data_IF_024435922750
#
_entry.id   IF_024435922750
#
_cell.length_a   1.000
_cell.length_b   1.000
_cell.length_c   1.000
_cell.angle_alpha   90.00
_cell.angle_beta   90.00
_cell.angle_gamma   90.00
#
_symmetry.space_group_name_H-M   'P 1'
#
loop_
_entity.id
_entity.type
_entity.pdbx_description
1 polymer ?
#
# COMPACT_ATOMS: atom_id res chain seq x y z
N UNK A 1 37.25 -32.82 -26.09
CA UNK A 1 36.36 -31.82 -25.56
C UNK A 1 35.29 -32.46 -24.51
N UNK A 2 35.74 -31.80 -23.37
CA UNK A 2 34.93 -32.87 -22.34
C UNK A 2 33.76 -32.88 -21.68
N UNK A 3 33.09 -31.31 -22.29
CA UNK A 3 31.54 -30.68 -21.64
C UNK A 3 31.19 -29.87 -23.20
N UNK A 4 30.20 -30.23 -23.27
CA UNK A 4 29.34 -28.98 -24.51
C UNK A 4 28.09 -28.71 -23.80
N UNK A 5 26.98 -27.52 -24.23
CA UNK A 5 25.86 -27.07 -23.47
C UNK A 5 25.16 -27.57 -25.08
N UNK A 6 23.81 -28.11 -24.51
CA UNK A 6 22.64 -28.45 -25.31
C UNK A 6 21.16 -27.46 -24.97
N UNK A 7 21.03 -26.64 -25.98
CA UNK A 7 19.88 -25.76 -25.86
C UNK A 7 18.79 -26.64 -26.47
N UNK A 8 18.00 -26.62 -25.76
CA UNK A 8 16.43 -27.63 -26.30
C UNK A 8 15.17 -25.93 -26.13
N UNK A 9 14.75 -26.11 -27.56
CA UNK A 9 13.69 -25.10 -27.43
C UNK A 9 12.50 -25.84 -26.55
N UNK A 10 11.81 -24.77 -25.48
CA UNK A 10 10.70 -25.60 -24.89
C UNK A 10 9.18 -25.30 -25.80
N UNK A 11 8.32 -26.59 -25.83
CA UNK A 11 6.84 -26.36 -26.24
C UNK A 11 6.19 -26.66 -25.27
N UNK A 12 6.15 -25.51 -24.47
CA UNK A 12 5.11 -25.53 -23.38
C UNK A 12 4.09 -24.56 -23.48
N UNK A 13 2.82 -25.47 -24.08
CA UNK A 13 1.69 -25.08 -24.35
C UNK A 13 1.08 -24.93 -22.71
N UNK A 14 0.26 -24.56 -22.64
CA UNK A 14 -0.73 -24.71 -21.31
C UNK A 14 -1.08 -25.62 -21.03
N UNK A 15 -2.07 -26.10 -21.72
CA UNK A 15 -3.22 -27.22 -21.99
C UNK A 15 -2.79 -28.38 -22.59
N UNK A 16 -2.18 -29.60 -21.68
CA UNK A 16 -1.96 -30.57 -22.23
C UNK A 16 -0.21 -31.08 -22.80
N UNK A 17 0.54 -30.10 -21.86
CA UNK A 17 2.08 -30.47 -21.72
C UNK A 17 2.14 -32.30 -21.79
N UNK A 18 2.91 -32.76 -22.54
CA UNK A 18 3.72 -34.01 -23.35
C UNK A 18 5.06 -33.82 -23.13
N UNK A 19 5.78 -35.28 -23.22
CA UNK A 19 6.94 -35.38 -23.07
C UNK A 19 7.24 -35.17 -24.63
N UNK A 20 8.13 -34.28 -24.80
CA UNK A 20 8.72 -33.69 -26.23
C UNK A 20 9.96 -34.50 -26.49
N UNK A 21 10.19 -34.74 -27.43
CA UNK A 21 11.61 -35.60 -28.01
C UNK A 21 12.26 -34.44 -29.12
N UNK A 22 13.14 -34.31 -28.89
CA UNK A 22 13.81 -32.93 -29.52
C UNK A 22 15.31 -34.16 -30.34
N UNK A 23 15.80 -33.52 -31.63
CA UNK A 23 16.65 -33.53 -32.77
C UNK A 23 17.32 -32.32 -33.29
N UNK A 24 18.43 -32.35 -32.46
CA UNK A 24 19.30 -31.41 -32.39
C UNK A 24 20.24 -31.91 -33.18
N UNK A 25 21.22 -31.32 -34.22
CA UNK A 25 22.31 -31.84 -34.74
C UNK A 25 23.63 -30.64 -34.61
N UNK A 26 24.34 -31.05 -34.10
CA UNK A 26 25.30 -31.12 -33.41
C UNK A 26 26.31 -30.32 -34.55
N UNK A 27 27.64 -29.18 -34.49
CA UNK A 27 28.56 -28.58 -35.33
C UNK A 27 29.25 -29.80 -36.07
N UNK A 28 29.71 -30.31 -34.68
CA UNK A 28 30.76 -31.50 -34.86
C UNK A 28 30.54 -32.63 -34.40
N UNK A 29 30.90 -33.65 -35.09
CA UNK A 29 30.63 -35.21 -34.52
C UNK A 29 31.42 -35.11 -33.34
N UNK A 30 30.63 -35.62 -32.35
CA UNK A 30 31.57 -36.27 -30.79
C UNK A 30 31.67 -37.97 -31.32
N UNK A 31 33.31 -37.95 -30.41
CA UNK A 31 33.09 -39.11 -30.22
C UNK A 31 32.99 -39.42 -28.16
N UNK A 32 31.79 -40.30 -28.47
CA UNK A 32 31.64 -40.50 -26.79
C UNK A 32 32.87 -42.00 -26.40
N UNK A 33 33.72 -42.46 -25.77
CA UNK A 33 34.97 -42.51 -25.42
C UNK A 33 35.18 -42.85 -23.94
N UNK A 34 34.24 -42.39 -23.43
CA UNK A 34 34.04 -42.52 -21.70
C UNK A 34 32.59 -42.88 -21.38
N UNK A 35 31.93 -42.45 -20.31
CA UNK A 35 30.81 -42.47 -19.93
C UNK A 35 30.30 -40.98 -19.63
N UNK A 36 29.19 -40.58 -20.22
CA UNK A 36 28.58 -39.16 -19.94
C UNK A 36 27.79 -38.94 -19.48
N UNK A 37 27.47 -37.99 -18.29
CA UNK A 37 25.97 -37.34 -17.95
C UNK A 37 25.58 -36.18 -18.71
N UNK A 38 24.53 -35.72 -18.23
CA UNK A 38 23.58 -34.81 -18.20
C UNK A 38 22.97 -34.00 -17.14
N UNK A 39 23.71 -32.84 -17.25
CA UNK A 39 23.31 -31.69 -15.54
C UNK A 39 22.24 -30.88 -16.47
N UNK A 40 21.64 -30.44 -15.59
CA UNK A 40 20.56 -29.20 -15.80
C UNK A 40 21.41 -28.30 -15.17
N UNK A 41 21.95 -27.20 -16.60
CA UNK A 41 22.39 -25.70 -16.29
C UNK A 41 21.85 -24.63 -15.93
N UNK A 42 21.04 -23.79 -17.24
CA UNK A 42 20.50 -22.81 -17.41
C UNK A 42 19.52 -22.34 -17.82
N UNK A 43 18.19 -21.52 -17.36
CA UNK A 43 17.03 -21.38 -17.38
C UNK A 43 16.44 -20.22 -17.80
N UNK A 44 16.19 -20.08 -19.53
CA UNK A 44 15.54 -19.04 -20.58
C UNK A 44 14.35 -19.38 -20.60
N UNK A 45 13.14 -18.68 -20.03
CA UNK A 45 11.57 -19.27 -21.19
C UNK A 45 11.25 -18.24 -22.32
N UNK A 46 10.87 -18.94 -22.96
CA UNK A 46 9.98 -17.93 -24.81
C UNK A 46 9.60 -17.23 -24.08
N UNK A 47 9.57 -15.77 -24.66
CA UNK A 47 8.80 -14.99 -24.43
C UNK A 47 7.35 -14.61 -24.24
N UNK A 48 6.47 -15.83 -24.89
CA UNK A 48 5.73 -16.16 -24.55
C UNK A 48 5.05 -16.15 -23.42
N UNK A 49 5.46 -16.77 -22.64
CA UNK A 49 4.96 -17.19 -20.68
C UNK A 49 5.28 -16.08 -20.03
N UNK A 50 4.44 -15.31 -19.21
CA UNK A 50 4.34 -14.34 -18.61
C UNK A 50 5.67 -14.62 -17.10
N UNK A 51 6.23 -13.41 -17.46
CA UNK A 51 7.78 -13.32 -15.99
C UNK A 51 6.89 -12.83 -15.01
N UNK A 52 5.80 -12.67 -14.40
CA UNK A 52 5.13 -12.47 -13.45
C UNK A 52 3.51 -12.93 -13.53
N UNK A 53 3.42 -13.67 -12.64
CA UNK A 53 1.89 -13.94 -12.20
C UNK A 53 1.12 -15.24 -13.17
N UNK A 54 2.55 -16.17 -13.78
CA UNK A 54 2.68 -17.31 -14.65
C UNK A 54 1.85 -18.37 -13.69
N UNK A 55 1.69 -18.76 -12.02
CA UNK A 55 1.64 -19.92 -11.46
C UNK A 55 0.23 -19.52 -10.82
N UNK A 56 0.52 -18.28 -10.18
CA UNK A 56 -0.38 -17.30 -8.82
C UNK A 56 -1.16 -15.88 -9.53
N UNK A 57 -1.98 -15.73 -8.81
CA UNK A 57 -2.15 -13.77 -9.13
C UNK A 57 -1.72 -13.21 -8.35
N UNK A 58 -1.10 -11.69 -9.03
CA UNK A 58 -0.24 -11.06 -8.56
C UNK A 58 -0.93 -9.86 -7.92
N UNK A 59 -0.29 -9.22 -6.63
CA UNK A 59 -1.23 -8.43 -5.90
C UNK A 59 0.40 -7.74 -4.87
N UNK A 60 -0.15 -6.26 -4.41
CA UNK A 60 0.40 -5.92 -3.07
C UNK A 60 -1.08 -5.79 -2.67
N UNK A 61 -0.82 -5.65 -1.24
CA UNK A 61 -1.40 -5.24 0.02
C UNK A 61 -0.98 -4.30 0.22
N UNK A 62 -1.54 -2.97 0.77
CA UNK A 62 -1.73 -1.60 1.36
C UNK A 62 -1.86 -2.29 2.61
N UNK A 63 -1.46 -1.94 3.26
CA UNK A 63 -1.78 -1.68 4.56
C UNK A 63 -1.78 -0.36 5.33
N UNK A 64 -3.38 0.34 5.02
CA UNK A 64 -3.44 2.21 5.84
C UNK A 64 -2.82 2.25 7.24
N UNK A 65 -2.27 3.51 7.75
CA UNK A 65 -2.34 3.46 8.76
C UNK A 65 -3.50 3.86 9.98
N UNK A 66 -4.77 3.67 9.38
CA UNK A 66 -5.83 3.57 9.29
C UNK A 66 -6.36 2.50 10.23
N UNK A 67 -5.56 1.36 9.40
CA UNK A 67 -6.03 0.13 9.93
C UNK A 67 -6.25 -0.99 8.90
N UNK A 68 -6.75 -0.29 7.33
CA UNK A 68 -7.67 -0.76 6.63
C UNK A 68 -6.55 -1.79 6.01
N UNK A 69 -7.18 -2.61 4.82
CA UNK A 69 -5.65 -3.42 3.98
C UNK A 69 -6.59 -3.40 2.67
N UNK A 70 -6.18 -2.63 1.91
CA UNK A 70 -6.45 -2.75 0.36
C UNK A 70 -5.05 -3.75 -0.57
N UNK A 71 -6.14 -4.49 -1.56
CA UNK A 71 -5.08 -5.53 -2.04
C UNK A 71 -5.34 -5.58 -3.53
N UNK A 72 -4.72 -4.63 -4.33
CA UNK A 72 -4.34 -4.47 -5.29
C UNK A 72 -3.50 -5.11 -6.39
N UNK A 73 -4.51 -5.66 -7.61
CA UNK A 73 -4.20 -6.97 -8.72
C UNK A 73 -2.50 -5.81 -9.44
N UNK A 74 -1.94 -6.83 -9.43
CA UNK A 74 -0.97 -6.82 -10.61
C UNK A 74 -1.14 -7.71 -12.08
N UNK A 75 -0.93 -7.02 -13.06
CA UNK A 75 -1.93 -8.05 -14.47
C UNK A 75 -0.21 -8.79 -14.54
N UNK A 76 -0.73 -10.33 -14.55
CA UNK A 76 0.50 -11.03 -15.19
C UNK A 76 0.68 -10.89 -16.59
N UNK A 77 1.90 -10.29 -16.86
CA UNK A 77 2.53 -9.91 -17.96
C UNK A 77 4.17 -10.36 -18.24
N UNK A 78 4.30 -10.08 -19.31
CA UNK A 78 6.03 -10.36 -19.90
C UNK A 78 6.87 -9.20 -19.92
N UNK A 79 7.27 -8.63 -18.72
CA UNK A 79 8.05 -7.90 -18.84
C UNK A 79 9.17 -7.72 -19.37
N UNK A 80 10.22 -6.90 -20.21
CA UNK A 80 11.27 -6.90 -21.37
C UNK A 80 12.47 -6.19 -20.48
N UNK A 81 11.91 -5.36 -20.37
CA UNK A 81 13.07 -4.59 -19.13
C UNK A 81 12.55 -3.84 -17.98
N UNK A 82 13.07 -3.32 -16.65
CA UNK A 82 12.39 -2.95 -15.28
C UNK A 82 11.34 -2.01 -15.66
N UNK A 83 12.19 -1.25 -16.58
CA UNK A 83 11.20 0.50 -16.68
C UNK A 83 9.51 -0.20 -17.22
N UNK A 84 9.41 -1.11 -17.87
CA UNK A 84 7.97 -1.69 -18.35
C UNK A 84 7.20 -2.43 -16.91
N UNK A 85 8.43 -3.02 -16.23
CA UNK A 85 7.21 -3.38 -14.77
C UNK A 85 7.50 -2.47 -14.08
N UNK A 86 7.95 -1.16 -13.73
CA UNK A 86 7.85 0.01 -12.81
C UNK A 86 6.30 0.68 -13.96
N UNK A 87 6.60 0.61 -14.95
CA UNK A 87 5.38 1.27 -15.48
C UNK A 87 3.85 0.47 -15.30
N UNK A 88 3.62 -0.63 -15.17
CA UNK A 88 2.81 -1.81 -14.14
C UNK A 88 2.44 -1.68 -13.20
N UNK A 89 3.87 -1.59 -12.08
CA UNK A 89 3.23 -1.19 -10.80
C UNK A 89 2.48 -0.34 -10.44
N UNK A 90 3.12 1.33 -11.18
CA UNK A 90 2.37 2.63 -11.50
C UNK A 90 1.05 2.17 -11.57
N UNK A 91 0.98 2.07 -12.86
CA UNK A 91 -0.77 1.51 -12.96
C UNK A 91 -1.70 0.90 -12.05
N UNK A 92 -1.33 -0.16 -11.52
CA UNK A 92 -1.55 -0.92 -10.36
C UNK A 92 -2.26 -0.32 -8.86
N UNK A 93 -0.77 0.94 -9.00
CA UNK A 93 -0.70 1.68 -7.60
C UNK A 93 -1.85 3.11 -7.56
N UNK A 94 -2.31 3.00 -9.09
CA UNK A 94 -3.42 4.69 -9.74
C UNK A 94 -4.70 3.96 -9.80
N UNK A 95 -4.57 2.34 -9.25
CA UNK A 95 -6.42 2.18 -9.91
C UNK A 95 -6.75 2.33 -7.89
N UNK A 96 -6.38 2.03 -7.57
CA UNK A 96 -6.38 2.28 -6.05
C UNK A 96 -7.76 2.19 -5.11
N UNK A 97 -8.79 2.42 -4.37
CA UNK A 97 -9.55 1.99 -4.05
C UNK A 97 -10.79 3.35 -3.73
N UNK A 98 -11.56 3.40 -4.83
CA UNK A 98 -12.79 3.99 -4.73
C UNK A 98 -13.61 3.93 -3.30
N UNK A 99 -14.39 2.47 -3.25
CA UNK A 99 -14.60 1.92 -1.99
C UNK A 99 -14.08 2.68 -0.32
N UNK A 100 -13.20 2.76 -0.12
CA UNK A 100 -12.49 3.32 0.99
C UNK A 100 -12.29 4.90 0.50
N UNK A 101 -12.22 5.65 -0.31
CA UNK A 101 -12.60 7.00 -0.18
C UNK A 101 -13.51 7.33 -0.19
N UNK A 102 -14.83 6.94 -0.73
CA UNK A 102 -15.60 7.21 -0.65
C UNK A 102 -16.52 6.85 1.09
N UNK A 103 -15.98 6.05 1.94
CA UNK A 103 -16.40 5.76 3.26
C UNK A 103 -15.29 6.49 4.32
N UNK A 104 -14.65 7.30 3.49
CA UNK A 104 -13.46 8.34 4.07
C UNK A 104 -14.25 9.32 4.13
N UNK A 105 -15.07 9.40 2.46
CA UNK A 105 -15.88 10.86 2.27
C UNK A 105 -17.10 11.04 3.29
N UNK A 106 -17.91 10.19 3.56
CA UNK A 106 -19.02 10.12 3.80
C UNK A 106 -18.47 10.38 5.51
N UNK A 107 -17.75 9.52 6.02
CA UNK A 107 -17.51 9.86 7.35
C UNK A 107 -17.16 11.66 8.09
N UNK A 108 -15.96 11.86 6.91
CA UNK A 108 -16.26 13.23 6.54
C UNK A 108 -17.40 14.50 6.84
N UNK A 109 -18.07 14.13 5.72
CA UNK A 109 -18.78 15.00 5.64
C UNK A 109 -20.20 14.39 7.21
N UNK A 110 -20.00 13.85 7.60
CA UNK A 110 -21.10 13.28 9.16
C UNK A 110 -20.07 14.42 10.19
N UNK A 111 -18.38 14.64 10.11
CA UNK A 111 -18.27 14.93 10.97
C UNK A 111 -18.55 16.39 11.09
N UNK A 112 -17.86 16.80 9.41
CA UNK A 112 -18.29 17.98 9.54
C UNK A 112 -19.48 18.79 10.28
N UNK A 113 -20.58 18.07 9.64
CA UNK A 113 -21.90 17.92 9.94
C UNK A 113 -22.37 18.43 11.27
N UNK A 114 -21.57 17.09 12.18
CA UNK A 114 -21.62 17.31 13.56
C UNK A 114 -20.31 18.41 14.45
N UNK A 115 -19.66 18.95 14.04
CA UNK A 115 -18.81 19.92 14.10
C UNK A 115 -20.02 21.24 14.31
N UNK A 116 -20.83 21.28 13.26
CA UNK A 116 -21.84 22.41 13.36
C UNK A 116 -22.94 22.32 13.94
N UNK A 117 -23.31 21.05 14.59
CA UNK A 117 -24.21 21.00 15.62
C UNK A 117 -23.69 21.60 16.62
N UNK A 118 -22.27 21.26 17.17
CA UNK A 118 -22.23 21.31 18.48
C UNK A 118 -21.53 22.55 18.36
N UNK A 119 -21.24 22.96 17.61
CA UNK A 119 -21.21 25.03 17.88
C UNK A 119 -22.18 25.77 17.56
N UNK A 120 -23.91 25.17 17.24
CA UNK A 120 -25.00 25.49 17.25
C UNK A 120 -25.30 25.18 18.96
N UNK A 121 -25.30 24.16 19.59
CA UNK A 121 -25.25 24.24 20.93
C UNK A 121 -24.53 24.74 22.02
N UNK A 122 -23.32 24.78 21.32
CA UNK A 122 -22.67 25.58 22.57
C UNK A 122 -22.68 27.58 22.53
N UNK A 123 -22.79 27.58 21.53
CA UNK A 123 -23.58 28.98 21.38
C UNK A 123 -25.20 29.28 21.93
N UNK A 124 -26.23 28.29 21.68
CA UNK A 124 -27.44 28.27 22.61
C UNK A 124 -26.83 27.85 23.54
N UNK A 125 -26.19 27.62 24.34
CA UNK A 125 -25.29 27.31 25.70
C UNK A 125 -25.26 28.73 26.40
N UNK A 126 -24.33 29.37 25.74
CA UNK A 126 -23.89 30.40 26.17
C UNK A 126 -24.67 31.61 26.55
N UNK A 127 -25.87 31.31 25.64
CA UNK A 127 -26.81 32.37 25.21
C UNK A 127 -27.79 32.17 26.25
N UNK A 128 -27.71 30.59 27.08
CA UNK A 128 -28.91 30.62 28.02
C UNK A 128 -27.95 31.22 29.26
N UNK A 129 -26.65 30.67 29.65
CA UNK A 129 -26.09 30.88 30.75
C UNK A 129 -25.76 32.65 30.82
N UNK A 130 -25.50 33.22 30.14
CA UNK A 130 -25.76 35.07 29.84
C UNK A 130 -26.96 35.41 30.09
N UNK A 131 -28.07 34.95 29.89
CA UNK A 131 -29.61 35.04 29.99
C UNK A 131 -29.81 34.78 31.89
N UNK A 132 -29.48 33.69 32.28
CA UNK A 132 -29.42 33.56 33.47
C UNK A 132 -28.75 34.10 34.31
N UNK A 133 -27.71 34.47 34.41
CA UNK A 133 -26.42 35.71 34.83
C UNK A 133 -27.31 36.58 35.26
N UNK A 134 -27.93 37.03 34.06
CA UNK A 134 -28.67 38.62 33.76
C UNK A 134 -29.62 38.68 34.37
N UNK A 135 -30.47 37.39 35.03
CA UNK A 135 -31.71 37.56 35.91
C UNK A 135 -31.13 37.46 37.20
N UNK A 136 -30.27 36.83 37.68
CA UNK A 136 -29.25 36.30 39.06
C UNK A 136 -28.85 37.79 39.38
N UNK A 137 -28.17 38.71 38.91
CA UNK A 137 -27.74 40.12 39.01
C UNK A 137 -29.31 40.44 39.04
N UNK A 138 -30.55 41.07 37.81
CA UNK A 138 -31.59 41.99 38.46
C UNK A 138 -32.11 41.55 39.60
N UNK A 139 -32.49 40.38 40.51
CA UNK A 139 -32.93 39.76 41.58
C UNK A 139 -32.51 40.27 42.77
N UNK A 140 -30.91 40.12 42.94
CA UNK A 140 -29.77 40.81 43.07
C UNK A 140 -30.02 42.11 43.53
N UNK A 141 -30.32 43.25 42.52
CA UNK A 141 -30.59 44.52 42.74
C UNK A 141 -31.54 45.26 43.09
N UNK A 142 -32.56 43.79 43.72
CA UNK A 142 -34.05 44.54 44.11
C UNK A 142 -33.76 43.79 45.76
N UNK A 143 -32.70 43.15 46.46
CA UNK A 143 -32.48 42.81 47.58
C UNK A 143 -31.09 43.17 48.66
N UNK A 144 -30.98 44.55 48.99
CA UNK A 144 -30.11 44.80 50.41
C UNK A 144 -28.53 45.72 49.71
N UNK A 145 -28.30 46.15 50.02
CA UNK A 145 -27.00 46.97 49.59
C UNK A 145 -25.43 46.20 49.80
N UNK A 146 -25.30 45.34 50.58
CA UNK A 146 -24.54 44.62 51.52
C UNK A 146 -24.43 43.02 51.57
N UNK A 147 -23.78 42.53 50.53
CA UNK A 147 -23.33 40.99 50.11
C UNK A 147 -22.13 41.30 49.43
N UNK A 148 -20.87 40.81 49.47
CA UNK A 148 -19.88 40.95 48.07
C UNK A 148 -20.09 39.85 47.52
N UNK A 149 -19.57 41.00 45.81
CA UNK A 149 -20.12 40.24 44.49
C UNK A 149 -19.39 39.08 44.37
N UNK A 150 -19.93 37.71 44.34
CA UNK A 150 -19.39 36.92 43.63
C UNK A 150 -19.16 36.51 42.37
N UNK A 151 -18.06 36.25 42.15
CA UNK A 151 -17.38 36.52 40.60
C UNK A 151 -17.71 35.73 39.84
N UNK A 152 -19.24 35.26 39.31
CA UNK A 152 -19.63 34.18 38.80
C UNK A 152 -18.92 34.43 37.47
N UNK A 153 -18.00 33.39 37.16
CA UNK A 153 -17.18 32.65 36.27
C UNK A 153 -17.77 32.18 35.22
N UNK A 154 -18.24 32.79 34.18
CA UNK A 154 -18.94 31.95 33.08
C UNK A 154 -17.94 31.41 32.02
N UNK A 155 -18.08 30.06 31.78
CA UNK A 155 -17.76 29.28 30.85
C UNK A 155 -18.21 30.03 29.19
N UNK A 156 -17.06 30.43 28.46
CA UNK A 156 -17.23 31.30 27.32
C UNK A 156 -17.74 30.35 25.86
N UNK A 157 -18.42 30.63 25.20
CA UNK A 157 -18.94 29.61 23.75
C UNK A 157 -17.75 28.87 23.62
N UNK A 158 -16.22 29.33 23.01
CA UNK A 158 -15.17 28.16 22.99
C UNK A 158 -15.04 27.31 24.12
N UNK A 159 -15.11 27.38 25.47
CA UNK A 159 -15.05 26.51 26.22
C UNK A 159 -16.30 25.80 26.04
N UNK A 160 -16.73 26.09 26.12
CA UNK A 160 -18.30 24.94 26.37
C UNK A 160 -18.24 24.27 24.84
N UNK A 161 -17.74 24.66 23.60
CA UNK A 161 -17.71 23.88 22.23
C UNK A 161 -15.84 22.68 22.57
N UNK A 162 -15.64 23.43 23.18
CA UNK A 162 -14.18 22.29 23.49
C UNK A 162 -14.75 21.28 24.50
N UNK A 163 -15.82 21.71 25.39
CA UNK A 163 -15.82 20.15 26.48
C UNK A 163 -17.18 19.03 25.21
N UNK A 164 -17.89 20.15 24.72
CA UNK A 164 -19.13 19.50 23.95
C UNK A 164 -18.38 18.65 22.49
N UNK A 165 -16.89 18.93 21.88
CA UNK A 165 -16.65 17.99 21.49
C UNK A 165 -15.58 17.36 21.65
N UNK A 166 -14.87 17.34 23.13
CA UNK A 166 -14.46 16.12 23.71
C UNK A 166 -15.13 15.09 24.25
N UNK A 167 -16.70 15.74 24.40
CA UNK A 167 -17.16 14.41 24.91
C UNK A 167 -17.93 13.91 23.68
N UNK A 168 -18.33 14.42 22.66
CA UNK A 168 -18.71 13.77 21.10
C UNK A 168 -17.19 12.99 21.12
N UNK A 169 -15.82 13.22 20.51
CA UNK A 169 -14.84 12.61 20.59
C UNK A 169 -14.57 11.04 21.38
N UNK A 170 -15.03 11.05 22.15
CA UNK A 170 -15.24 10.39 23.76
C UNK A 170 -16.20 9.33 23.39
N UNK A 171 -17.17 9.84 22.59
CA UNK A 171 -18.35 8.80 22.34
C UNK A 171 -17.88 7.95 21.26
N UNK A 172 -16.56 8.71 20.41
CA UNK A 172 -16.87 7.74 18.92
C UNK A 172 -15.83 6.33 19.37
N UNK A 173 -16.12 5.61 18.53
CA UNK A 173 -15.71 4.30 18.32
C UNK A 173 -14.07 4.21 17.64
N UNK A 174 -13.31 3.87 18.33
CA UNK A 174 -11.40 3.46 18.17
C UNK A 174 -10.94 3.96 16.87
N UNK A 175 -11.51 3.28 15.90
CA UNK A 175 -11.35 3.49 14.49
C UNK A 175 -11.69 5.13 14.08
N UNK A 176 -12.67 5.77 14.32
CA UNK A 176 -13.33 7.14 13.91
C UNK A 176 -12.10 7.92 14.98
N UNK A 177 -12.14 7.96 16.06
CA UNK A 177 -11.53 8.68 17.16
C UNK A 177 -9.37 8.36 16.53
N UNK A 178 -8.98 7.29 15.61
CA UNK A 178 -7.80 7.21 14.79
C UNK A 178 -8.09 8.41 13.90
N UNK A 179 -8.88 7.60 12.72
CA UNK A 179 -8.87 8.21 11.49
C UNK A 179 -8.77 10.32 12.04
N UNK A 180 -9.59 10.51 12.69
CA UNK A 180 -9.39 12.13 13.24
C UNK A 180 -8.22 12.07 13.57
N UNK A 181 -7.46 11.48 14.35
CA UNK A 181 -6.34 11.76 14.71
C UNK A 181 -5.27 11.81 13.59
N UNK A 182 -5.37 10.96 12.83
CA UNK A 182 -4.37 10.88 11.86
C UNK A 182 -4.83 11.80 10.49
N UNK A 183 -5.83 12.52 10.83
CA UNK A 183 -6.18 13.46 9.60
C UNK A 183 -6.30 15.09 9.93
N UNK A 184 -6.47 15.22 11.55
CA UNK A 184 -6.11 16.71 12.03
C UNK A 184 -4.78 17.27 11.62
N UNK A 185 -3.53 16.83 10.75
CA UNK A 185 -2.26 17.50 10.45
C UNK A 185 -2.43 17.28 9.07
N UNK A 186 -2.98 16.57 8.09
CA UNK A 186 -3.02 16.29 6.74
C UNK A 186 -4.40 16.54 6.28
N UNK A 187 -5.77 16.44 6.68
CA UNK A 187 -6.59 16.80 6.37
C UNK A 187 -7.63 15.49 5.59
N UNK A 188 -8.64 15.45 5.73
CA UNK A 188 -8.98 14.65 5.17
C UNK A 188 -9.09 14.00 3.49
N UNK A 189 -9.66 15.60 2.88
CA UNK A 189 -9.06 15.26 1.24
C UNK A 189 -7.68 14.98 0.81
N UNK A 190 -6.65 15.21 1.70
CA UNK A 190 -6.06 14.56 1.56
C UNK A 190 -5.80 12.88 1.35
N UNK A 191 -6.58 12.74 2.32
CA UNK A 191 -6.51 11.30 2.58
C UNK A 191 -7.50 10.56 1.68
N UNK A 192 -8.61 11.16 1.37
CA UNK A 192 -9.54 10.75 0.47
C UNK A 192 -8.59 10.84 -0.96
N UNK A 193 -7.88 11.47 -1.10
CA UNK A 193 -7.30 11.51 -3.00
C UNK A 193 -5.85 10.61 -2.59
N UNK A 194 -5.11 9.75 -1.37
CA UNK A 194 -4.48 9.13 -0.87
C UNK A 194 -4.90 7.70 -1.62
N UNK A 195 -6.18 7.41 -0.94
CA UNK A 195 -7.11 5.87 -1.50
C UNK A 195 -7.09 6.04 -2.81
N UNK A 196 -7.54 7.03 -3.13
CA UNK A 196 -7.94 7.13 -4.61
C UNK A 196 -6.49 6.78 -5.49
N UNK A 197 -5.79 7.11 -5.28
CA UNK A 197 -4.57 7.36 -5.78
C UNK A 197 -3.31 6.88 -4.75
N UNK A 198 -2.75 5.73 -4.61
CA UNK A 198 -1.75 5.07 -3.97
C UNK A 198 -0.72 5.45 -4.23
N UNK A 199 -0.25 5.73 -5.30
CA UNK A 199 0.81 5.79 -6.38
C UNK A 199 1.78 7.26 -6.38
N UNK A 200 0.91 7.97 -5.42
CA UNK A 200 1.36 9.58 -4.70
C UNK A 200 1.98 9.72 -3.79
N UNK A 201 1.61 8.31 -2.36
CA UNK A 201 2.38 7.89 -1.58
C UNK A 201 3.04 6.74 -1.34
N UNK A 202 3.04 6.04 -2.24
CA UNK A 202 3.59 4.47 -2.45
C UNK A 202 4.26 4.33 -3.98
N UNK A 203 5.77 4.61 -4.18
CA UNK A 203 6.13 4.44 -5.73
C UNK A 203 7.01 3.09 -5.50
N UNK A 204 7.07 2.59 -6.88
CA UNK A 204 8.44 1.50 -7.63
C UNK A 204 9.55 2.68 -8.00
N UNK A 205 10.74 2.63 -8.05
CA UNK A 205 11.43 3.50 -8.75
C UNK A 205 12.64 2.40 -9.14
N UNK A 206 13.15 2.22 -10.49
CA UNK A 206 14.15 1.77 -10.96
C UNK A 206 15.45 2.16 -10.80
N UNK A 207 16.62 2.28 -10.33
CA UNK A 207 17.80 2.74 -10.23
C UNK A 207 18.68 2.46 -11.09
N UNK A 208 18.83 2.88 -12.43
CA UNK A 208 19.63 1.99 -13.53
C UNK A 208 20.78 2.07 -13.47
N UNK A 209 21.50 3.18 -12.49
CA UNK A 209 22.99 3.18 -12.08
C UNK A 209 23.02 2.39 -10.89
N UNK A 210 22.43 1.91 -10.62
CA UNK A 210 22.33 0.75 -9.02
C UNK A 210 22.02 -0.54 -9.59
N UNK A 211 21.65 -0.87 -10.53
CA UNK A 211 20.43 -2.17 -11.65
C UNK A 211 19.42 -2.25 -10.30
N UNK A 212 18.72 -1.56 -9.69
CA UNK A 212 17.72 -2.18 -8.62
C UNK A 212 16.85 -1.74 -8.46
N UNK A 213 15.36 -2.28 -7.76
CA UNK A 213 14.69 -1.28 -7.57
C UNK A 213 14.58 -0.61 -6.39
N UNK A 214 13.88 0.33 -5.49
CA UNK A 214 13.46 0.52 -4.67
C UNK A 214 11.59 1.39 -4.39
N UNK A 215 11.74 0.81 -2.84
CA UNK A 215 10.13 1.11 -2.86
C UNK A 215 10.40 2.52 -1.81
N UNK A 216 9.64 3.65 -2.22
CA UNK A 216 9.39 4.49 -1.54
C UNK A 216 7.80 4.40 -0.61
N UNK A 217 7.73 4.87 0.89
CA UNK A 217 6.64 4.14 1.85
C UNK A 217 6.36 6.02 2.40
N UNK A 218 5.56 6.49 2.17
CA UNK A 218 4.80 7.68 3.49
C UNK A 218 4.37 7.61 4.48
N UNK A 219 4.66 7.10 5.27
CA UNK A 219 4.91 6.49 6.51
C UNK A 219 3.24 7.30 7.37
N UNK A 220 3.29 8.27 6.93
CA UNK A 220 1.44 9.50 7.20
C UNK A 220 0.84 8.30 6.88
N UNK A 221 0.85 8.17 5.93
CA UNK A 221 -0.78 7.62 5.06
C UNK A 221 -0.38 5.46 5.34
N UNK A 222 1.18 5.38 5.21
CA UNK A 222 0.70 3.79 4.86
C UNK A 222 1.81 2.77 5.75
N UNK A 223 1.19 2.16 7.10
CA UNK A 223 2.36 1.13 7.89
C UNK A 223 3.17 0.55 7.22
N UNK A 224 2.52 -0.55 5.78
CA UNK A 224 3.03 -1.66 5.58
C UNK A 224 3.01 -1.53 4.06
N UNK A 225 3.53 -2.17 3.14
CA UNK A 225 2.82 -2.87 1.94
C UNK A 225 3.47 -4.62 2.06
N UNK A 226 2.53 -5.16 2.06
CA UNK A 226 2.57 -6.97 1.47
C UNK A 226 2.42 -7.10 -0.04
N UNK A 227 3.85 -7.56 -0.41
CA UNK A 227 3.52 -8.14 -1.88
C UNK A 227 3.88 -9.57 -2.11
N UNK A 228 3.14 -10.12 -3.30
CA UNK A 228 3.80 -11.51 -3.50
C UNK A 228 4.83 -12.15 -3.19
N UNK A 229 5.39 -13.62 -2.98
CA UNK A 229 6.69 -13.83 -3.36
C UNK A 229 7.20 -14.14 -4.69
N UNK A 230 6.26 -13.75 -5.80
CA UNK A 230 7.36 -14.07 -6.84
C UNK A 230 7.43 -12.67 -7.10
N UNK A 231 6.56 -11.81 -6.80
CA UNK A 231 6.79 -10.14 -6.78
C UNK A 231 7.84 -9.59 -6.32
N UNK A 232 8.46 -9.83 -5.10
CA UNK A 232 9.57 -9.74 -4.47
C UNK A 232 10.84 -10.17 -5.17
N UNK A 233 10.84 -11.43 -5.38
CA UNK A 233 11.72 -12.59 -5.80
C UNK A 233 12.23 -11.87 -7.54
N UNK A 234 11.11 -11.23 -8.56
CA UNK A 234 11.27 -10.33 -9.48
C UNK A 234 11.87 -8.93 -9.16
N UNK A 235 11.34 -8.46 -8.40
CA UNK A 235 11.95 -6.99 -7.89
C UNK A 235 13.24 -7.00 -7.25
N UNK A 236 13.48 -8.02 -6.64
CA UNK A 236 14.63 -8.18 -6.01
C UNK A 236 14.75 -7.92 -4.25
N UNK A 237 13.86 -7.78 -3.62
CA UNK A 237 13.57 -7.98 -2.28
C UNK A 237 13.72 -8.95 -2.04
N UNK A 238 13.96 -9.00 -0.58
CA UNK A 238 14.23 -9.91 0.77
C UNK A 238 13.45 -10.56 1.13
N UNK A 239 12.73 -9.69 1.56
CA UNK A 239 11.01 -9.58 2.23
C UNK A 239 10.28 -9.16 1.50
N UNK A 240 8.93 -9.96 1.29
CA UNK A 240 8.06 -9.49 1.30
C UNK A 240 6.75 -8.79 1.49
N UNK A 241 7.03 -8.57 3.18
CA UNK A 241 6.92 -7.77 4.00
C UNK A 241 7.62 -6.57 3.92
N UNK A 242 7.06 -5.12 3.32
CA UNK A 242 7.78 -4.34 3.67
C UNK A 242 7.12 -3.52 4.55
N UNK A 243 8.00 -2.94 5.72
CA UNK A 243 7.20 -1.74 6.39
C UNK A 243 7.70 -0.47 6.07
N UNK A 244 9.06 -0.51 5.88
CA UNK A 244 10.28 0.82 5.39
C UNK A 244 10.56 1.01 3.95
N UNK A 245 11.05 2.06 4.02
CA UNK A 245 11.46 2.85 2.38
C UNK A 245 12.92 2.09 2.66
N UNK A 246 12.76 1.33 1.18
CA UNK A 246 14.11 0.39 1.15
C UNK A 246 14.43 -0.04 0.00
N UNK A 247 15.56 -0.02 -0.46
CA UNK A 247 16.43 -0.63 -1.71
C UNK A 247 16.26 -2.26 -1.99
N UNK A 248 16.16 -2.85 -3.38
CA UNK A 248 16.21 -3.98 -3.84
C UNK A 248 17.76 -4.50 -3.22
N UNK A 249 17.73 -5.88 -2.71
CA UNK A 249 18.58 -6.07 -2.30
C UNK A 249 19.79 -6.94 -3.48
N UNK A 250 18.90 -7.07 -4.09
CA UNK A 250 19.19 -8.12 -5.47
C UNK A 250 19.03 -6.94 -7.07
N UNK A 251 19.55 -7.69 -7.88
CA UNK A 251 19.10 -7.10 -9.36
C UNK A 251 17.58 -8.10 -10.04
N UNK A 252 16.64 -6.64 -10.08
CA UNK A 252 15.48 -7.50 -10.60
C UNK A 252 15.57 -8.30 -12.04
N UNK A 253 15.03 -9.76 -11.66
CA UNK A 253 14.90 -10.83 -12.43
C UNK A 253 14.14 -10.54 -13.75
N UNK A 254 14.08 -9.96 -14.96
CA UNK A 254 13.17 -9.62 -16.19
C UNK A 254 13.40 -11.28 -16.59
N UNK A 255 14.04 -12.20 -16.48
CA UNK A 255 14.06 -13.61 -16.91
C UNK A 255 13.70 -14.68 -16.37
N UNK A 256 12.50 -15.32 -17.21
CA UNK A 256 11.86 -15.99 -16.42
C UNK A 256 11.94 -17.60 -16.18
N UNK A 257 12.21 -18.75 -15.78
CA UNK A 257 12.01 -20.37 -16.42
C UNK A 257 13.34 -20.31 -17.89
N UNK A 258 13.12 -21.63 -17.87
CA UNK A 258 13.53 -22.54 -19.00
C UNK A 258 14.28 -23.84 -18.55
N UNK A 259 15.12 -23.83 -19.27
CA UNK A 259 16.40 -25.10 -19.13
C UNK A 259 17.56 -25.39 -19.90
N UNK A 260 18.69 -25.38 -20.00
CA UNK A 260 20.24 -25.43 -20.98
C UNK A 260 20.63 -26.63 -20.17
N UNK A 261 21.00 -27.70 -20.67
CA UNK A 261 21.93 -28.65 -20.15
C UNK A 261 23.33 -28.60 -20.47
N UNK A 262 24.09 -29.41 -19.60
CA UNK A 262 25.55 -29.64 -19.76
C UNK A 262 25.95 -30.90 -19.63
N UNK A 263 26.26 -31.67 -20.66
CA UNK A 263 26.37 -32.62 -21.23
C UNK A 263 28.16 -32.73 -20.88
N UNK A 264 28.76 -32.93 -19.63
CA UNK A 264 29.94 -33.72 -19.37
C UNK A 264 30.10 -34.99 -19.29
N UNK A 265 31.56 -35.38 -19.89
CA UNK A 265 31.93 -36.65 -19.30
C UNK A 265 32.25 -36.41 -17.87
N UNK A 266 31.86 -38.07 -17.15
CA UNK A 266 32.76 -37.98 -15.81
C UNK A 266 34.21 -38.95 -16.57
N UNK A 267 35.29 -38.27 -16.04
CA UNK A 267 36.62 -38.62 -15.82
C UNK A 267 37.02 -40.31 -15.27
#
# INVERSE_FOLDING_TARGET
MTSFYIVLPSNTNVDGNKTNSFRVRLPHKLQFNSEWSVGLAVMVYPHTWPSLGTTSEQFFSVTWQTGEIVSLKVPSSSFVNPQQLKESLDKSLNEGCEDLSEKMRIFHLEYLGKLKELRAQAKQEYINLKGEKNKKLADNTTKNEHEPEENINIMTEPEIYSNLLLEYHNSLDENKRKIISLTSDTGFEKWISVYRKPGSVCNFEFYAKKNRFALTLDKTYIKNIKITDQLAYILGFESYDISESTVARFIPDMRGGVSSFHVYALD
#
